data_IF_343959380275
#
_entry.id   IF_343959380275
#
_cell.length_a   1.000
_cell.length_b   1.000
_cell.length_c   1.000
_cell.angle_alpha   90.00
_cell.angle_beta   90.00
_cell.angle_gamma   90.00
#
_symmetry.space_group_name_H-M   'P 1'
#
loop_
_entity.id
_entity.type
_entity.pdbx_description
1 polymer ?
#
# COMPACT_ATOMS: atom_id res chain seq x y z
N UNK A 1 13.04 8.62 -18.96
CA UNK A 1 12.34 9.39 -17.39
C UNK A 1 12.71 8.48 -16.14
N UNK A 2 13.24 8.96 -15.12
CA UNK A 2 13.84 8.75 -13.67
C UNK A 2 12.62 9.29 -12.90
N UNK A 3 11.86 8.49 -12.34
CA UNK A 3 10.41 9.18 -11.33
C UNK A 3 10.68 9.49 -9.94
N UNK A 4 11.92 10.15 -10.34
CA UNK A 4 11.78 11.06 -8.85
C UNK A 4 12.52 10.34 -7.72
N UNK A 5 11.97 8.54 -7.54
CA UNK A 5 12.54 7.92 -6.61
C UNK A 5 13.84 7.45 -6.19
N UNK A 6 13.94 7.49 -4.75
CA UNK A 6 15.37 6.92 -4.49
C UNK A 6 15.68 5.80 -4.31
N UNK A 7 16.68 5.58 -4.80
CA UNK A 7 17.31 3.68 -4.79
C UNK A 7 16.63 2.64 -3.80
N UNK A 8 16.49 3.34 -2.47
CA UNK A 8 16.60 2.57 -1.06
C UNK A 8 14.96 2.12 -0.84
N UNK A 9 14.22 3.12 -2.26
CA UNK A 9 12.50 2.55 -1.70
C UNK A 9 12.04 2.05 -2.51
N UNK A 10 13.12 1.33 -3.48
CA UNK A 10 12.44 0.14 -4.82
C UNK A 10 13.15 -0.74 -3.92
N UNK A 11 12.41 -1.85 -3.90
CA UNK A 11 12.06 -3.00 -3.78
C UNK A 11 11.24 -4.11 -4.98
N UNK A 12 12.53 -5.20 -5.56
CA UNK A 12 11.92 -6.54 -6.30
C UNK A 12 11.85 -7.67 -5.61
N UNK A 13 10.41 -7.94 -5.71
CA UNK A 13 9.71 -9.60 -5.00
C UNK A 13 10.62 -10.32 -6.13
N UNK A 14 10.86 -11.60 -5.72
CA UNK A 14 10.64 -12.56 -6.79
C UNK A 14 9.68 -14.11 -6.69
N UNK A 15 9.21 -14.83 -7.48
CA UNK A 15 8.22 -15.64 -6.94
C UNK A 15 8.02 -16.35 -5.53
N UNK A 16 9.32 -16.54 -5.28
CA UNK A 16 9.53 -17.16 -3.59
C UNK A 16 9.43 -16.32 -2.72
N UNK A 17 8.95 -15.05 -2.74
CA UNK A 17 8.67 -14.15 -2.05
C UNK A 17 9.88 -13.48 -1.06
N UNK A 18 11.10 -13.45 -2.15
CA UNK A 18 12.45 -12.75 -1.59
C UNK A 18 12.49 -11.61 -2.09
N UNK A 19 12.81 -10.69 -1.14
CA UNK A 19 12.69 -9.24 -1.72
C UNK A 19 14.15 -8.61 -1.99
N UNK A 20 14.65 -8.36 -3.05
CA UNK A 20 16.12 -7.29 -3.32
C UNK A 20 15.74 -5.98 -3.18
N UNK A 21 16.45 -4.92 -2.49
CA UNK A 21 16.49 -3.59 -2.70
C UNK A 21 17.11 -3.07 -3.41
N UNK A 22 16.72 -1.98 -4.53
CA UNK A 22 17.55 -1.95 -5.90
C UNK A 22 19.01 -1.52 -5.56
N UNK A 23 19.11 -0.45 -4.39
CA UNK A 23 20.69 -0.03 -3.41
C UNK A 23 21.42 -0.82 -3.04
N UNK A 24 21.09 -2.06 -2.74
CA UNK A 24 21.30 -2.98 -1.95
C UNK A 24 21.65 -4.36 -3.17
N UNK A 25 21.89 -4.61 -4.43
CA UNK A 25 21.51 -5.53 -5.26
C UNK A 25 22.40 -6.57 -4.67
N UNK A 26 21.93 -7.48 -4.03
CA UNK A 26 22.50 -8.77 -3.61
C UNK A 26 21.94 -8.87 -2.11
N UNK A 27 21.46 -8.06 -1.41
CA UNK A 27 21.02 -9.13 -0.11
C UNK A 27 19.97 -9.17 -0.22
N UNK A 28 19.41 -10.59 0.13
CA UNK A 28 18.01 -11.18 -0.35
C UNK A 28 17.42 -10.56 1.38
N UNK A 29 16.04 -9.88 1.36
CA UNK A 29 15.17 -9.55 2.33
C UNK A 29 13.84 -10.22 2.28
N UNK A 30 13.05 -10.10 3.43
CA UNK A 30 11.59 -10.87 3.20
C UNK A 30 10.35 -9.68 3.41
N UNK A 31 9.30 -9.89 3.00
CA UNK A 31 8.18 -8.88 2.91
C UNK A 31 8.25 -8.61 5.04
N UNK A 32 8.24 -9.85 5.89
CA UNK A 32 8.19 -9.52 7.00
C UNK A 32 9.02 -8.26 7.81
N UNK A 33 10.79 -8.67 6.85
CA UNK A 33 11.69 -7.56 7.56
C UNK A 33 11.54 -5.99 6.89
N UNK A 34 11.11 -6.31 5.76
CA UNK A 34 10.39 -4.84 5.30
C UNK A 34 9.34 -4.78 6.64
N UNK A 35 8.62 -5.28 6.72
CA UNK A 35 7.46 -4.60 7.71
C UNK A 35 7.87 -4.09 9.04
N UNK A 36 9.04 -4.98 9.61
CA UNK A 36 9.96 -3.70 10.81
C UNK A 36 9.92 -2.33 10.35
N UNK A 37 10.01 -1.75 9.28
CA UNK A 37 11.17 -1.16 8.75
C UNK A 37 9.96 -0.26 8.13
N UNK A 38 8.68 -0.19 7.87
CA UNK A 38 7.47 0.28 7.33
C UNK A 38 7.58 2.08 8.44
N UNK A 39 7.53 2.58 9.21
CA UNK A 39 7.79 3.59 10.09
C UNK A 39 8.63 4.36 9.57
N UNK A 40 9.89 3.71 9.33
CA UNK A 40 10.79 4.90 8.46
C UNK A 40 11.01 4.79 6.73
N UNK A 41 10.52 3.84 5.99
CA UNK A 41 10.44 3.67 5.14
C UNK A 41 9.07 4.38 4.39
N UNK A 42 7.97 4.16 5.15
CA UNK A 42 6.94 4.49 4.56
C UNK A 42 6.55 5.40 5.76
N UNK A 43 6.59 6.91 6.41
CA UNK A 43 6.30 7.54 7.30
C UNK A 43 4.73 8.25 6.78
N UNK A 44 4.26 8.34 8.23
CA UNK A 44 2.89 9.26 7.80
C UNK A 44 3.11 10.62 7.16
N UNK A 45 2.39 10.65 6.03
CA UNK A 45 2.64 12.06 5.51
C UNK A 45 1.72 13.05 6.24
N UNK A 46 0.57 12.71 6.77
CA UNK A 46 0.23 13.40 7.52
C UNK A 46 -0.37 12.62 9.10
N UNK A 47 -0.57 13.06 10.40
CA UNK A 47 -0.55 12.32 11.49
C UNK A 47 -2.13 12.08 11.98
N UNK A 48 -2.53 13.35 11.07
CA UNK A 48 -3.75 13.84 12.04
C UNK A 48 -4.80 13.34 10.31
N UNK A 49 -4.74 13.65 9.46
CA UNK A 49 -5.71 13.13 8.35
C UNK A 49 -6.06 11.52 8.28
N UNK A 50 -6.91 10.90 8.53
CA UNK A 50 -7.87 9.42 8.32
C UNK A 50 -8.10 10.07 6.75
N UNK A 51 -7.62 9.81 5.67
CA UNK A 51 -8.32 10.05 4.37
C UNK A 51 -9.23 9.23 3.75
N UNK A 52 -9.91 8.58 5.09
CA UNK A 52 -11.51 8.08 5.04
C UNK A 52 -12.39 9.46 5.16
N UNK A 53 -12.26 10.76 5.91
CA UNK A 53 -12.43 12.17 6.15
C UNK A 53 -12.83 12.46 4.81
N UNK A 54 -11.24 12.82 3.99
CA UNK A 54 -11.22 13.88 2.88
C UNK A 54 -12.16 12.89 1.49
N UNK A 55 -11.63 11.49 1.61
CA UNK A 55 -11.98 10.65 0.17
C UNK A 55 -12.63 9.38 0.80
N UNK A 56 -13.47 9.34 1.03
CA UNK A 56 -14.23 7.89 1.94
C UNK A 56 -14.25 6.54 1.09
N UNK A 57 -14.11 7.11 -0.19
CA UNK A 57 -13.75 6.00 -1.58
C UNK A 57 -12.33 5.32 -1.29
N UNK A 58 -11.41 5.60 -0.86
CA UNK A 58 -9.86 5.44 -0.83
C UNK A 58 -9.75 4.99 0.36
N UNK A 59 -11.02 4.70 1.37
CA UNK A 59 -10.29 4.55 2.93
C UNK A 59 -10.00 2.96 3.00
N UNK A 60 -9.30 2.80 4.09
CA UNK A 60 -8.64 1.19 4.21
C UNK A 60 -9.82 0.54 4.19
N UNK A 61 -11.12 0.70 4.75
CA UNK A 61 -12.49 -0.02 4.40
C UNK A 61 -12.69 -0.68 3.05
N UNK A 62 -13.19 0.77 2.59
CA UNK A 62 -14.18 0.67 1.42
C UNK A 62 -13.14 0.35 -0.05
N UNK A 63 -11.12 0.58 0.02
CA UNK A 63 -10.63 0.81 -1.25
C UNK A 63 -10.57 -0.93 -2.11
N UNK A 64 -10.77 -1.47 -0.73
CA UNK A 64 -10.35 -3.46 -1.70
C UNK A 64 -11.09 -3.98 -1.81
N UNK A 65 -12.71 -3.62 -1.10
CA UNK A 65 -13.51 -4.23 -1.05
C UNK A 65 -14.90 -3.76 -2.31
N UNK A 66 -15.51 -5.10 -2.67
CA UNK A 66 -15.83 -5.17 -4.03
C UNK A 66 -17.29 -3.84 -3.94
N UNK A 67 -17.56 -3.20 -5.03
CA UNK A 67 -18.25 -2.44 -4.92
C UNK A 67 -19.92 -3.27 -4.39
N UNK A 68 -20.56 -2.10 -3.47
CA UNK A 68 -21.88 -3.01 -2.95
C UNK A 68 -22.85 -2.96 -4.09
N UNK A 69 -23.47 -4.06 -4.35
CA UNK A 69 -24.92 -4.57 -5.50
C UNK A 69 -25.39 -3.39 -5.23
N UNK A 70 -25.52 -2.70 -6.22
CA UNK A 70 -27.17 -1.64 -7.03
C UNK A 70 -28.39 -2.42 -5.52
N UNK A 71 -29.13 -1.62 -4.80
CA UNK A 71 -29.92 -2.14 -4.16
C UNK A 71 -31.07 -1.24 -5.35
N UNK A 72 -31.68 -2.39 -5.64
CA UNK A 72 -33.36 -2.39 -6.35
C UNK A 72 -34.03 -1.56 -5.04
N UNK A 73 -34.74 -0.30 -5.42
CA UNK A 73 -35.49 0.21 -4.72
C UNK A 73 -37.17 -0.74 -4.59
N UNK A 74 -37.33 -1.66 -5.13
CA UNK A 74 -38.80 -2.15 -5.37
C UNK A 74 -38.78 -3.48 -4.56
N UNK A 75 -36.91 -3.89 -4.01
CA UNK A 75 -37.31 -5.01 -2.60
C UNK A 75 -37.34 -4.61 -1.96
N UNK A 76 -37.54 -3.17 -1.80
CA UNK A 76 -37.47 -2.28 -0.13
C UNK A 76 -39.26 -1.76 0.31
N UNK A 77 -40.12 -2.31 -0.57
CA UNK A 77 -41.51 -2.10 -0.83
C UNK A 77 -42.26 -2.90 -0.40
#
# INVERSE_FOLDING_TARGET
MKVGIQDFRIFTVNPKGELIQERTKGNKTSYSRLSELVEHVFPLLDKEQNSAFTCPEYSTFSFWRDPLPELNMADLT
#
